data_IF_052300936408
#
_entry.id   IF_052300936408
#
_cell.length_a   1.000
_cell.length_b   1.000
_cell.length_c   1.000
_cell.angle_alpha   90.00
_cell.angle_beta   90.00
_cell.angle_gamma   90.00
#
_symmetry.space_group_name_H-M   'P 1'
#
loop_
_entity.id
_entity.type
_entity.pdbx_description
1 polymer ?
#
# COMPACT_ATOMS: atom_id res chain seq x y z
N UNK A 1 33.18 23.23 26.21
CA UNK A 1 31.71 23.96 25.55
C UNK A 1 31.80 22.81 24.79
N UNK A 2 30.73 21.87 25.06
CA UNK A 2 30.55 20.77 23.78
C UNK A 2 29.44 21.45 23.13
N UNK A 3 29.38 21.37 21.98
CA UNK A 3 29.03 21.62 20.84
C UNK A 3 27.83 20.84 20.41
N UNK A 4 26.37 20.77 21.13
CA UNK A 4 25.32 20.24 20.81
C UNK A 4 24.83 20.49 19.77
N UNK A 5 25.37 19.96 18.47
CA UNK A 5 24.73 20.06 17.01
C UNK A 5 23.42 19.24 17.41
N UNK A 6 22.40 19.44 17.74
CA UNK A 6 21.23 18.39 17.80
C UNK A 6 20.49 18.98 16.23
N UNK A 7 20.74 18.46 15.47
CA UNK A 7 20.36 17.96 14.00
C UNK A 7 19.09 18.93 13.82
N UNK A 8 18.51 20.23 13.35
CA UNK A 8 17.05 20.42 13.64
C UNK A 8 16.51 19.68 12.51
N UNK A 9 17.33 19.16 11.62
CA UNK A 9 16.51 18.58 10.50
C UNK A 9 15.96 17.28 11.06
N UNK A 10 16.32 16.44 12.09
CA UNK A 10 16.26 15.04 12.39
C UNK A 10 14.73 15.33 13.09
N UNK A 11 15.15 16.32 13.86
CA UNK A 11 13.62 16.54 14.82
C UNK A 11 12.61 16.82 13.58
N UNK A 12 12.63 17.72 12.81
CA UNK A 12 11.30 18.22 11.97
C UNK A 12 10.95 16.86 11.17
N UNK A 13 11.72 15.88 10.69
CA UNK A 13 11.51 14.52 10.16
C UNK A 13 10.78 13.73 11.19
N UNK A 14 10.79 13.60 12.92
CA UNK A 14 10.55 12.75 13.49
C UNK A 14 9.26 12.98 14.15
N UNK A 15 8.88 14.73 13.86
CA UNK A 15 7.53 15.38 14.67
C UNK A 15 6.73 14.48 13.02
N UNK A 16 7.60 15.04 12.20
CA UNK A 16 6.16 14.10 10.65
C UNK A 16 5.57 12.88 10.99
N UNK A 17 6.46 11.74 11.30
CA UNK A 17 6.38 10.55 11.73
C UNK A 17 5.79 10.75 12.62
N UNK A 18 5.57 11.35 13.46
CA UNK A 18 4.96 11.19 14.79
C UNK A 18 3.39 11.54 14.79
N UNK A 19 3.33 12.61 14.09
CA UNK A 19 2.34 13.12 13.50
C UNK A 19 1.52 12.19 12.69
N UNK A 20 2.15 11.49 11.78
CA UNK A 20 1.06 10.32 10.56
C UNK A 20 0.61 9.06 11.50
N UNK A 21 1.41 9.05 12.37
CA UNK A 21 1.00 7.83 13.32
C UNK A 21 -0.23 8.28 14.09
N UNK A 22 -0.03 9.46 14.41
CA UNK A 22 -1.40 9.69 15.28
C UNK A 22 -2.41 10.03 14.60
N UNK A 23 -2.23 10.87 13.75
CA UNK A 23 -3.49 10.75 12.03
C UNK A 23 -3.74 9.38 11.98
N UNK A 24 -2.76 8.81 11.46
CA UNK A 24 -3.59 6.67 12.11
C UNK A 24 -3.84 6.38 12.82
N UNK A 25 -3.81 6.73 14.15
CA UNK A 25 -4.57 6.18 15.19
C UNK A 25 -5.77 7.17 15.22
N UNK A 26 -6.11 8.51 14.89
CA UNK A 26 -7.44 9.09 14.89
C UNK A 26 -8.14 8.70 13.82
N UNK A 27 -7.73 7.99 12.40
CA UNK A 27 -8.57 7.70 11.42
C UNK A 27 -9.14 6.90 11.21
N UNK A 28 -8.22 5.67 11.80
CA UNK A 28 -9.01 4.22 11.32
C UNK A 28 -8.69 3.53 12.79
N UNK A 29 -9.21 2.03 12.79
CA UNK A 29 -9.49 0.82 13.86
C UNK A 29 -8.59 -0.32 13.47
N UNK A 30 -8.23 -1.09 13.74
CA UNK A 30 -7.88 -2.48 13.31
C UNK A 30 -9.01 -3.25 14.21
N UNK A 31 -9.58 -4.26 13.60
CA UNK A 31 -9.95 -4.84 14.30
C UNK A 31 -10.22 -6.26 14.12
N UNK A 32 -10.56 -7.64 14.37
CA UNK A 32 -10.52 -9.16 13.81
C UNK A 32 -11.88 -8.77 12.85
N UNK A 33 -11.74 -9.62 12.17
CA UNK A 33 -12.49 -9.68 10.88
C UNK A 33 -12.80 -11.47 11.42
N UNK A 34 -14.73 -11.60 11.25
CA UNK A 34 -15.92 -12.93 11.48
C UNK A 34 -15.42 -13.63 10.37
N UNK A 35 -14.38 -13.55 9.82
CA UNK A 35 -13.80 -14.53 8.46
C UNK A 35 -12.22 -14.85 8.70
N UNK A 36 -12.15 -15.97 7.37
CA UNK A 36 -10.70 -16.72 7.02
C UNK A 36 -9.92 -15.38 6.90
N UNK A 37 -10.63 -13.96 6.85
CA UNK A 37 -9.48 -12.88 6.27
C UNK A 37 -8.56 -12.38 7.77
N UNK A 38 -8.70 -13.16 8.68
CA UNK A 38 -7.98 -12.03 9.87
C UNK A 38 -8.30 -10.83 10.24
N UNK A 39 -7.36 -9.65 10.74
CA UNK A 39 -7.62 -8.59 10.96
C UNK A 39 -7.89 -8.35 9.98
N UNK A 40 -8.61 -6.97 9.89
CA UNK A 40 -9.23 -6.02 9.28
C UNK A 40 -8.66 -4.28 9.94
N UNK A 41 -8.91 -3.17 8.71
CA UNK A 41 -8.91 -1.92 8.98
C UNK A 41 -9.80 -1.23 8.83
N UNK A 42 -10.54 -0.59 10.00
CA UNK A 42 -11.91 0.05 9.59
C UNK A 42 -11.86 1.33 10.20
N UNK A 43 -12.64 1.90 9.45
CA UNK A 43 -12.95 3.66 9.67
C UNK A 43 -13.33 3.90 11.07
N UNK A 44 -12.46 4.85 11.41
CA UNK A 44 -12.89 5.44 12.70
C UNK A 44 -13.75 6.84 12.88
N UNK A 45 -13.83 7.19 11.54
CA UNK A 45 -14.52 8.64 11.49
C UNK A 45 -15.03 8.40 9.87
N UNK A 46 -16.37 9.45 9.59
CA UNK A 46 -16.50 9.86 8.38
C UNK A 46 -15.48 10.09 6.82
N UNK A 47 -15.52 9.27 5.85
CA UNK A 47 -14.15 10.60 4.95
C UNK A 47 -14.80 10.54 3.64
N UNK A 48 -14.51 11.89 3.15
CA UNK A 48 -15.32 12.06 2.00
C UNK A 48 -13.99 11.58 0.44
N UNK A 49 -14.55 11.46 -0.78
CA UNK A 49 -13.62 10.89 -1.41
C UNK A 49 -12.49 12.63 -1.93
N UNK A 50 -11.39 11.39 -1.88
CA UNK A 50 -9.64 12.25 -2.00
C UNK A 50 -9.28 12.39 -0.74
N UNK A 51 -9.63 12.08 0.64
CA UNK A 51 -9.34 12.27 1.68
C UNK A 51 -8.79 10.78 2.22
N UNK A 52 -7.08 11.29 2.99
CA UNK A 52 -6.00 10.44 2.97
C UNK A 52 -7.13 9.40 4.49
N UNK A 53 -7.06 8.37 4.31
CA UNK A 53 -7.71 7.51 5.44
C UNK A 53 -6.31 7.13 5.77
N UNK A 54 -5.30 6.27 5.51
CA UNK A 54 -4.07 5.95 6.29
C UNK A 54 -2.76 6.51 5.45
N UNK A 55 -1.62 7.10 5.86
CA UNK A 55 -0.52 7.67 5.46
C UNK A 55 0.53 6.42 5.65
N UNK A 56 0.69 5.78 4.81
CA UNK A 56 1.74 4.13 4.41
C UNK A 56 3.39 5.36 5.34
N UNK A 57 4.25 4.60 6.41
CA UNK A 57 5.53 4.65 6.61
C UNK A 57 5.93 3.27 6.71
N UNK A 58 6.91 3.57 5.81
CA UNK A 58 7.96 2.80 5.63
C UNK A 58 8.61 1.62 6.77
N UNK A 59 8.25 0.72 7.33
CA UNK A 59 9.31 -0.20 9.05
C UNK A 59 10.53 -0.61 8.20
N UNK A 60 10.38 -1.30 7.04
CA UNK A 60 11.86 -1.54 6.18
C UNK A 60 12.09 -1.58 5.35
N UNK A 61 13.04 -1.83 4.23
CA UNK A 61 13.18 -2.57 3.05
C UNK A 61 13.39 -4.04 2.80
N UNK A 62 13.08 -4.67 2.01
CA UNK A 62 12.78 -5.63 2.14
C UNK A 62 13.59 -6.19 0.59
N UNK A 63 14.41 -6.75 0.73
CA UNK A 63 15.43 -7.33 -0.19
C UNK A 63 14.78 -8.94 -0.85
N UNK A 64 13.67 -9.28 -0.64
CA UNK A 64 12.53 -10.32 -1.24
C UNK A 64 11.62 -10.08 -1.13
N UNK A 65 10.55 -10.09 -1.77
CA UNK A 65 9.11 -10.03 -2.21
C UNK A 65 8.29 -11.15 -1.47
N UNK A 66 7.54 -10.85 -0.58
CA UNK A 66 6.77 -11.30 0.45
C UNK A 66 5.65 -11.47 0.52
N UNK A 67 4.01 -12.10 0.79
CA UNK A 67 2.98 -11.66 1.33
C UNK A 67 2.75 -10.32 1.60
N UNK A 68 3.41 -9.43 2.27
CA UNK A 68 3.12 -8.61 2.72
C UNK A 68 3.56 -7.22 2.47
N UNK A 69 5.18 -6.82 1.64
CA UNK A 69 5.56 -6.29 1.23
C UNK A 69 4.88 -5.65 0.39
N UNK A 70 5.10 -4.62 0.04
CA UNK A 70 4.71 -3.33 -1.16
C UNK A 70 5.85 -3.27 -2.00
N UNK A 71 4.75 -3.76 -3.39
CA UNK A 71 6.18 -3.16 -4.56
C UNK A 71 6.48 -1.82 -4.49
N UNK A 72 7.47 -1.19 -4.40
CA UNK A 72 7.16 0.63 -4.87
C UNK A 72 8.26 0.04 -6.25
N UNK A 73 9.02 -0.52 -6.97
CA UNK A 73 9.78 -0.47 -8.06
C UNK A 73 9.96 -2.02 -8.75
N UNK A 74 10.60 -2.34 -9.86
CA UNK A 74 10.69 -3.32 -10.64
C UNK A 74 11.20 -4.52 -9.41
N UNK A 75 12.14 -3.69 -8.60
CA UNK A 75 13.00 -4.89 -7.59
C UNK A 75 13.01 -4.39 -6.34
N UNK A 76 12.38 -3.52 -5.86
CA UNK A 76 12.14 -2.83 -4.65
C UNK A 76 10.12 -3.10 -4.54
N UNK A 77 11.31 -3.42 -2.74
CA UNK A 77 9.74 -3.98 -1.99
C UNK A 77 9.98 -3.36 -0.83
N UNK A 78 9.23 -3.18 0.28
CA UNK A 78 9.18 -2.62 1.58
C UNK A 78 7.87 -3.45 2.27
N UNK A 79 8.02 -3.08 3.55
CA UNK A 79 7.03 -3.85 4.82
C UNK A 79 6.60 -2.15 5.25
N UNK A 80 5.55 -2.00 5.06
CA UNK A 80 4.82 -0.49 5.92
C UNK A 80 4.52 -1.00 7.71
N UNK A 81 4.31 -0.08 8.36
CA UNK A 81 4.09 -0.18 9.66
C UNK A 81 2.25 -0.32 9.64
N UNK A 82 1.75 -0.85 10.63
CA UNK A 82 0.42 -0.93 11.29
C UNK A 82 0.06 0.61 11.00
N UNK A 83 -1.24 0.96 10.72
CA UNK A 83 -2.37 0.22 10.02
C UNK A 83 -2.19 0.09 8.25
N UNK A 84 -0.84 0.12 7.49
CA UNK A 84 -1.04 0.20 6.33
C UNK A 84 -1.00 -1.20 6.01
N UNK A 85 -0.25 -2.16 6.55
CA UNK A 85 0.50 -3.28 6.22
C UNK A 85 -0.75 -4.26 6.72
N UNK A 86 -1.76 -3.98 7.54
CA UNK A 86 -2.97 -4.62 7.38
C UNK A 86 -3.86 -4.17 6.28
N UNK A 87 -4.18 -3.51 5.67
CA UNK A 87 -5.68 -3.01 5.20
C UNK A 87 -5.47 -4.40 3.91
N UNK A 88 -6.58 -4.90 4.05
CA UNK A 88 -7.40 -5.91 3.15
C UNK A 88 -7.22 -5.73 1.77
N UNK A 89 -7.21 -6.74 1.22
CA UNK A 89 -7.42 -6.39 -0.15
C UNK A 89 -9.05 -6.83 -0.77
N UNK A 90 -9.42 -5.80 -1.95
CA UNK A 90 -11.07 -6.58 -2.05
C UNK A 90 -10.75 -5.28 -3.69
N UNK A 91 -11.03 -6.37 -4.48
CA UNK A 91 -11.83 -6.57 -6.13
C UNK A 91 -12.60 -5.29 -6.80
N UNK A 92 -13.67 -4.90 -5.38
CA UNK A 92 -14.29 -3.37 -5.28
C UNK A 92 -13.49 -2.51 -4.59
N UNK A 93 -12.61 -1.74 -4.52
CA UNK A 93 -12.05 -1.14 -3.25
C UNK A 93 -12.76 -0.05 -3.15
N UNK A 94 -12.80 0.39 -1.90
CA UNK A 94 -12.76 1.71 -1.17
C UNK A 94 -11.43 2.91 -1.15
N UNK A 95 -10.59 2.06 -1.38
CA UNK A 95 -9.00 3.06 -1.15
C UNK A 95 -8.31 2.72 -2.40
N UNK A 96 -7.51 4.06 -2.71
CA UNK A 96 -6.87 4.12 -3.51
C UNK A 96 -4.94 4.08 -3.18
N UNK A 97 -3.99 3.93 -3.46
CA UNK A 97 -2.42 3.99 -3.81
C UNK A 97 -1.97 5.21 -4.05
N UNK A 98 -1.68 5.73 -3.49
CA UNK A 98 -0.76 7.06 -3.66
C UNK A 98 1.14 7.53 -3.50
N UNK A 99 2.06 7.75 -4.04
CA UNK A 99 2.99 7.67 -3.73
C UNK A 99 3.00 9.12 -2.75
N UNK A 100 3.67 8.85 -1.72
CA UNK A 100 4.06 10.05 -0.06
C UNK A 100 5.43 10.11 -0.13
N UNK A 101 5.82 11.42 0.78
CA UNK A 101 6.63 11.81 1.19
C UNK A 101 7.72 11.25 1.80
N UNK A 102 7.11 10.08 2.61
CA UNK A 102 7.93 8.95 2.98
C UNK A 102 8.23 8.14 2.61
N UNK A 103 8.20 8.10 1.10
CA UNK A 103 8.73 7.19 0.43
C UNK A 103 8.28 5.60 -0.04
N UNK A 104 6.72 5.84 0.69
CA UNK A 104 5.44 4.93 0.79
C UNK A 104 4.51 5.20 -0.26
N UNK A 105 3.35 4.64 0.20
CA UNK A 105 2.09 4.88 -0.26
C UNK A 105 1.30 5.95 0.79
N UNK A 106 0.32 6.55 0.55
CA UNK A 106 -0.75 7.36 1.26
C UNK A 106 -2.02 6.08 0.34
N UNK A 107 -3.21 6.10 1.77
CA UNK A 107 -4.31 5.35 0.97
C UNK A 107 -5.16 6.39 1.50
N UNK A 108 -5.86 6.82 -0.15
CA UNK A 108 -7.07 8.16 -0.44
C UNK A 108 -8.05 7.38 -0.53
N UNK A 109 -9.39 7.85 0.27
CA UNK A 109 -10.72 7.33 -0.04
C UNK A 109 -10.85 7.62 -2.06
N UNK A 110 -11.60 6.60 -2.35
CA UNK A 110 -12.10 6.78 -3.76
C UNK A 110 -13.38 7.09 -4.09
N UNK A 111 -14.52 7.03 -2.48
CA UNK A 111 -15.45 7.21 -2.55
C UNK A 111 -15.91 7.63 -1.29
N UNK A 112 -17.52 8.06 -0.75
CA UNK A 112 -17.52 8.21 0.57
C UNK A 112 -17.54 6.73 1.47
N UNK A 113 -17.03 6.90 2.71
CA UNK A 113 -16.22 5.66 3.68
C UNK A 113 -17.20 5.91 4.65
N UNK A 114 -18.02 5.52 5.27
CA UNK A 114 -18.93 5.59 6.83
C UNK A 114 -17.95 5.42 7.44
N UNK A 115 -17.61 5.74 8.84
CA UNK A 115 -17.33 5.44 9.91
C UNK A 115 -17.76 3.70 10.57
N UNK A 116 -16.85 3.01 11.12
CA UNK A 116 -17.10 1.43 11.00
C UNK A 116 -17.22 0.67 9.49
N UNK A 117 -16.70 0.81 8.46
CA UNK A 117 -16.99 0.44 7.27
C UNK A 117 -15.42 -0.30 7.41
N UNK A 118 -15.25 -1.57 6.69
CA UNK A 118 -13.29 -1.99 6.49
C UNK A 118 -13.17 -1.03 5.46
N UNK A 119 -11.55 -0.61 5.32
CA UNK A 119 -11.36 0.08 4.07
C UNK A 119 -10.11 -1.31 3.45
N UNK A 120 -10.27 -1.20 2.29
CA UNK A 120 -9.88 -2.13 1.03
C UNK A 120 -8.74 -1.71 0.12
N UNK A 121 -7.87 -2.13 -0.50
CA UNK A 121 -7.46 -1.61 -1.68
C UNK A 121 -7.36 -2.48 -2.59
N UNK A 122 -6.88 -2.21 -3.62
CA UNK A 122 -6.51 -3.08 -4.96
C UNK A 122 -5.24 -3.75 -4.87
N UNK A 123 -4.48 -4.94 -4.04
CA UNK A 123 -3.37 -5.02 -4.95
C UNK A 123 -2.60 -4.92 -5.80
N UNK A 124 -3.23 -5.42 -6.67
CA UNK A 124 -2.38 -5.20 -8.13
C UNK A 124 -2.37 -4.34 -8.52
N UNK A 125 -2.88 -3.17 -7.86
CA UNK A 125 -2.64 -1.45 -8.23
C UNK A 125 -1.25 -1.11 -7.98
N UNK A 126 -0.38 -1.82 -6.62
CA UNK A 126 1.19 -1.79 -6.50
C UNK A 126 1.91 -3.23 -6.66
N UNK A 127 1.46 -4.32 -6.87
CA UNK A 127 1.64 -5.35 -7.26
C UNK A 127 2.05 -5.89 -8.79
N UNK A 128 3.49 -5.79 -9.54
CA UNK A 128 3.28 -6.41 -10.93
C UNK A 128 2.59 -8.01 -10.96
N UNK A 129 2.66 -8.54 -9.82
CA UNK A 129 2.61 -9.97 -9.56
C UNK A 129 2.43 -10.51 -8.04
N UNK A 130 1.38 -10.34 -7.62
CA UNK A 130 0.59 -10.68 -6.16
C UNK A 130 0.81 -12.04 -5.82
N UNK A 131 1.89 -12.04 -5.12
CA UNK A 131 1.74 -13.80 -4.50
C UNK A 131 0.50 -13.99 -3.18
N UNK A 132 0.05 -12.64 -2.68
CA UNK A 132 -0.13 -12.27 -1.08
C UNK A 132 -1.79 -13.05 -1.09
N UNK A 133 -2.71 -13.13 -2.56
CA UNK A 133 -4.01 -14.00 -2.30
C UNK A 133 -4.15 -14.93 -3.19
N UNK A 134 -4.05 -16.24 -3.07
CA UNK A 134 -4.54 -16.89 -3.87
C UNK A 134 -5.71 -17.44 -4.27
N UNK A 135 -6.62 -17.02 -2.98
CA UNK A 135 -8.18 -17.06 -3.15
C UNK A 135 -8.70 -15.70 -2.46
N UNK A 136 -9.41 -15.11 -2.98
CA UNK A 136 -10.26 -13.84 -2.67
C UNK A 136 -11.23 -14.03 -1.57
N UNK A 137 -11.62 -13.55 -0.89
CA UNK A 137 -12.53 -13.28 0.29
C UNK A 137 -13.01 -12.66 0.57
N UNK A 138 -13.30 -11.08 -0.59
CA UNK A 138 -13.72 -9.80 -0.68
C UNK A 138 -15.20 -9.72 -0.73
N UNK A 139 -16.05 -10.62 -1.30
CA UNK A 139 -17.32 -11.26 -1.28
C UNK A 139 -17.95 -10.11 -2.11
N UNK A 140 -17.03 -9.39 -2.79
CA UNK A 140 -17.73 -8.33 -4.00
C UNK A 140 -18.23 -8.81 -5.32
N UNK A 141 -19.14 -8.48 -5.73
CA UNK A 141 -19.98 -8.85 -6.81
C UNK A 141 -19.19 -8.78 -8.45
N UNK A 142 -17.97 -8.51 -8.77
CA UNK A 142 -17.39 -8.27 -9.35
C UNK A 142 -15.69 -9.09 -8.72
N UNK A 143 -16.17 -10.00 -7.68
CA UNK A 143 -14.52 -10.76 -7.33
C UNK A 143 -13.83 -11.26 -8.18
N UNK A 144 -12.60 -11.16 -8.45
CA UNK A 144 -11.54 -11.72 -9.53
C UNK A 144 -11.12 -13.08 -9.14
N UNK A 145 -11.52 -13.44 -7.59
CA UNK A 145 -11.11 -14.90 -7.06
C UNK A 145 -9.69 -15.36 -6.48
N UNK A 146 -9.05 -13.97 -6.92
CA UNK A 146 -7.79 -13.75 -6.55
C UNK A 146 -7.07 -12.19 -6.58
N UNK A 147 -6.18 -11.71 -5.99
CA UNK A 147 -6.08 -10.48 -5.92
C UNK A 147 -5.25 -9.88 -7.96
N UNK A 148 -4.68 -10.89 -8.00
CA UNK A 148 -3.87 -11.20 -9.34
C UNK A 148 -2.64 -10.09 -8.98
N UNK A 149 -2.17 -9.65 -10.51
CA UNK A 149 -1.08 -8.62 -10.09
C UNK A 149 -2.29 -7.24 -11.57
N UNK A 150 -1.06 -6.59 -11.16
CA UNK A 150 -1.17 -5.37 -12.28
C UNK A 150 -1.40 -6.03 -13.99
N UNK A 151 0.07 -6.25 -14.38
CA UNK A 151 -0.17 -7.40 -15.33
C UNK A 151 -1.86 -8.52 -15.82
N UNK A 152 -2.57 -8.59 -14.34
CA UNK A 152 -3.70 -8.84 -15.03
C UNK A 152 -5.49 -8.25 -14.68
N UNK A 153 -5.27 -6.94 -14.43
CA UNK A 153 -6.02 -5.80 -14.58
C UNK A 153 -6.58 -5.45 -15.89
N UNK A 154 -7.95 -5.64 -16.07
CA UNK A 154 -8.47 -5.15 -17.45
C UNK A 154 -7.98 -3.44 -17.83
N UNK A 155 -7.86 -3.53 -19.09
CA UNK A 155 -7.97 -1.93 -19.22
C UNK A 155 -8.16 -0.88 -18.90
N UNK A 156 -9.80 -1.55 -18.82
CA UNK A 156 -11.15 -0.49 -18.58
C UNK A 156 -11.13 -1.00 -16.84
N UNK A 157 -10.41 -1.25 -16.10
CA UNK A 157 -10.46 -1.31 -14.64
C UNK A 157 -10.25 0.06 -14.15
N UNK A 158 -11.38 0.46 -13.14
CA UNK A 158 -11.32 1.78 -12.68
C UNK A 158 -10.34 2.29 -12.38
N UNK A 159 -9.69 1.49 -11.39
CA UNK A 159 -7.95 2.37 -10.77
C UNK A 159 -6.95 2.23 -12.00
N UNK A 160 -6.86 1.35 -12.68
CA UNK A 160 -6.16 1.72 -14.46
C UNK A 160 -6.66 2.69 -14.73
N UNK A 161 -7.74 3.57 -15.18
CA UNK A 161 -8.40 4.30 -15.88
C UNK A 161 -7.75 5.55 -15.49
N UNK A 162 -8.70 5.76 -13.68
CA UNK A 162 -8.04 7.21 -12.90
C UNK A 162 -6.77 6.88 -12.29
N UNK A 163 -5.83 6.51 -13.21
CA UNK A 163 -4.24 6.86 -12.58
C UNK A 163 -3.88 5.91 -11.10
N UNK A 164 -4.33 5.25 -10.63
CA UNK A 164 -4.54 4.76 -9.23
C UNK A 164 -3.79 3.33 -9.57
N UNK A 165 -2.19 3.69 -9.70
CA UNK A 165 -1.45 2.76 -9.59
C UNK A 165 -0.30 2.97 -8.93
N UNK A 166 0.84 2.25 -9.17
CA UNK A 166 2.08 2.25 -8.55
C UNK A 166 3.05 3.23 -10.03
N UNK A 167 3.74 3.77 -9.78
CA UNK A 167 4.13 4.93 -10.62
C UNK A 167 5.06 4.02 -11.89
N UNK A 168 5.91 3.19 -11.22
CA UNK A 168 6.66 2.24 -11.83
C UNK A 168 6.07 0.92 -12.56
N UNK A 169 4.58 0.96 -12.84
CA UNK A 169 4.02 0.36 -13.61
C UNK A 169 3.60 1.06 -15.06
N UNK A 170 3.82 2.41 -15.12
CA UNK A 170 3.47 3.14 -15.91
C UNK A 170 4.10 2.90 -17.06
N UNK A 171 5.63 2.73 -17.14
CA UNK A 171 6.29 2.90 -17.94
C UNK A 171 6.51 1.30 -18.45
N UNK A 172 6.65 0.69 -19.78
CA UNK A 172 6.53 -0.29 -20.59
C UNK A 172 8.40 -0.46 -20.71
N UNK A 173 8.37 -0.81 -19.37
CA UNK A 173 10.01 -1.45 -19.16
C UNK A 173 9.95 -2.90 -18.26
N UNK A 174 9.64 -3.53 -18.94
CA UNK A 174 9.55 -5.13 -18.37
C UNK A 174 11.10 -5.65 -18.30
N UNK A 175 11.61 -5.49 -17.06
CA UNK A 175 12.96 -5.67 -17.10
C UNK A 175 13.03 -7.41 -17.78
N UNK A 176 13.85 -7.02 -19.30
CA UNK A 176 13.93 -8.66 -19.47
C UNK A 176 14.53 -9.81 -18.73
N UNK A 177 14.41 -10.81 -18.37
CA UNK A 177 14.49 -12.24 -18.11
C UNK A 177 15.78 -12.32 -17.72
N UNK A 178 16.91 -11.68 -18.46
CA UNK A 178 18.79 -11.13 -18.36
C UNK A 178 18.85 -10.19 -17.07
N UNK A 179 17.74 -9.29 -17.38
CA UNK A 179 18.30 -8.41 -16.48
C UNK A 179 18.01 -8.51 -14.85
N UNK A 180 17.09 -9.15 -14.53
CA UNK A 180 16.80 -9.85 -13.00
C UNK A 180 18.02 -10.73 -12.96
N UNK A 181 18.87 -10.84 -13.56
CA UNK A 181 20.35 -12.52 -12.99
C UNK A 181 21.40 -11.26 -13.14
N UNK A 182 21.45 -10.29 -14.18
CA UNK A 182 22.90 -9.23 -13.81
C UNK A 182 22.91 -8.15 -12.66
N UNK A 183 21.54 -7.85 -12.09
CA UNK A 183 21.10 -7.06 -10.62
C UNK A 183 22.33 -8.46 -9.72
N UNK A 184 22.04 -9.23 -9.27
CA UNK A 184 22.43 -10.18 -8.43
C UNK A 184 24.23 -10.57 -8.24
N UNK A 185 24.31 -10.77 -9.90
CA UNK A 185 25.88 -11.06 -10.13
C UNK A 185 26.61 -9.69 -9.75
N UNK A 186 26.10 -8.72 -9.32
CA UNK A 186 27.30 -7.17 -9.82
C UNK A 186 27.13 -7.01 -7.58
N UNK A 187 27.14 -8.04 -6.99
CA UNK A 187 27.29 -7.20 -5.81
C UNK A 187 27.98 -8.70 -4.84
N UNK A 188 28.29 -9.35 -5.85
CA UNK A 188 29.34 -10.93 -5.18
C UNK A 188 30.55 -10.09 -5.35
#
# INVERSE_FOLDING_TARGET
>A
MSNSNISESLSILTDDVACAKQLNGHNVRILGTDSDRGRGVFAARDFLPSEIVVIGLIERMETTRTTNSFQLDWNVHALFQEPAVIVNHSCDPNLAIVPNRFGAYDFVAIRQISSGAEVTWNYATSEFECMGVSVCLCSSKNCQGSAGGFSTLRPDHPMLVSGFYAPYLKEPGIPSKRDRIASQVRRS
#
